data_IF_788243210738
#
_entry.id   IF_788243210738
#
_cell.length_a   1.000
_cell.length_b   1.000
_cell.length_c   1.000
_cell.angle_alpha   90.00
_cell.angle_beta   90.00
_cell.angle_gamma   90.00
#
_symmetry.space_group_name_H-M   'P 1'
#
loop_
_entity.id
_entity.type
_entity.pdbx_description
1 polymer ?
#
# COMPACT_ATOMS: atom_id res chain seq x y z
N UNK A 1 -29.99 6.50 -42.80
CA UNK A 1 -29.54 6.39 -41.99
C UNK A 1 -28.98 8.03 -42.15
N UNK A 2 -29.73 8.48 -41.09
CA UNK A 2 -29.13 10.01 -41.32
C UNK A 2 -28.67 10.12 -40.09
N UNK A 3 -27.22 10.43 -40.14
CA UNK A 3 -25.90 10.29 -38.99
C UNK A 3 -26.03 11.96 -38.11
N UNK A 4 -26.62 12.81 -38.69
CA UNK A 4 -26.81 14.43 -37.97
C UNK A 4 -28.16 14.04 -36.94
N UNK A 5 -29.03 12.83 -37.04
CA UNK A 5 -30.36 12.72 -36.76
C UNK A 5 -29.82 12.75 -34.44
N UNK A 6 -30.50 14.24 -34.48
CA UNK A 6 -30.09 13.82 -32.97
C UNK A 6 -30.37 13.30 -31.81
N UNK A 7 -31.84 12.89 -32.17
CA UNK A 7 -32.95 12.03 -31.38
C UNK A 7 -31.85 10.61 -31.24
N UNK A 8 -31.66 10.25 -32.53
CA UNK A 8 -30.86 8.43 -32.54
C UNK A 8 -30.01 9.29 -32.03
N UNK A 9 -28.76 10.01 -32.41
CA UNK A 9 -27.87 9.94 -31.48
C UNK A 9 -27.66 10.08 -29.61
N UNK A 10 -28.78 10.98 -29.25
CA UNK A 10 -29.22 10.95 -28.02
C UNK A 10 -29.46 9.38 -27.44
N UNK A 11 -30.25 8.37 -28.47
CA UNK A 11 -30.55 6.84 -27.96
C UNK A 11 -29.57 6.17 -28.08
N UNK A 12 -28.46 6.52 -28.85
CA UNK A 12 -27.08 6.04 -28.94
C UNK A 12 -26.24 5.95 -27.46
N UNK A 13 -26.26 7.51 -27.68
CA UNK A 13 -25.14 8.14 -26.37
C UNK A 13 -25.93 7.02 -24.68
N UNK A 14 -27.54 6.64 -24.68
CA UNK A 14 -28.12 6.86 -23.54
C UNK A 14 -27.72 5.32 -23.74
N UNK A 15 -27.92 4.03 -24.90
CA UNK A 15 -27.70 2.74 -25.09
C UNK A 15 -26.25 2.78 -24.67
N UNK A 16 -25.30 3.39 -24.95
CA UNK A 16 -23.40 3.29 -24.51
C UNK A 16 -23.36 3.71 -23.06
N UNK A 17 -23.95 4.50 -22.39
CA UNK A 17 -24.12 5.00 -20.96
C UNK A 17 -25.13 3.72 -19.99
N UNK A 18 -25.85 3.24 -20.55
CA UNK A 18 -26.38 2.14 -19.99
C UNK A 18 -25.57 0.96 -20.12
N UNK A 19 -25.01 0.42 -21.12
CA UNK A 19 -24.14 -0.38 -21.24
C UNK A 19 -22.13 -0.13 -20.37
N UNK A 20 -22.51 0.64 -19.98
CA UNK A 20 -21.03 1.40 -19.42
C UNK A 20 -19.89 1.95 -20.34
N UNK A 21 -19.91 2.10 -21.16
CA UNK A 21 -19.18 2.37 -22.03
C UNK A 21 -18.90 4.24 -22.09
N UNK A 22 -18.84 4.34 -20.94
CA UNK A 22 -19.11 5.73 -20.58
C UNK A 22 -17.92 6.59 -21.62
N UNK A 23 -16.75 6.88 -21.89
CA UNK A 23 -15.85 7.36 -23.06
C UNK A 23 -16.61 7.30 -24.45
N UNK A 24 -17.29 6.50 -24.44
CA UNK A 24 -17.71 6.22 -25.93
C UNK A 24 -19.18 6.90 -26.07
N UNK A 25 -19.75 6.84 -24.70
CA UNK A 25 -21.12 7.76 -24.57
C UNK A 25 -20.61 9.50 -24.80
N UNK A 26 -19.57 9.52 -23.74
CA UNK A 26 -19.18 10.93 -23.84
C UNK A 26 -18.70 11.38 -25.55
N UNK A 27 -18.10 10.80 -26.25
CA UNK A 27 -17.76 11.40 -27.22
C UNK A 27 -19.47 11.23 -27.73
N UNK A 28 -20.43 10.66 -28.04
CA UNK A 28 -21.66 11.24 -28.58
C UNK A 28 -21.90 12.14 -28.54
N UNK A 29 -22.18 12.64 -26.65
CA UNK A 29 -22.61 13.75 -26.08
C UNK A 29 -22.01 14.75 -26.86
N UNK A 30 -20.56 15.07 -26.51
CA UNK A 30 -19.74 16.13 -26.47
C UNK A 30 -19.84 16.48 -28.13
N UNK A 31 -20.23 15.69 -29.31
CA UNK A 31 -20.86 15.98 -30.78
C UNK A 31 -21.91 16.63 -30.66
N UNK A 32 -23.14 16.27 -30.05
CA UNK A 32 -24.33 16.36 -29.71
C UNK A 32 -24.44 18.21 -28.92
N UNK A 33 -23.80 18.13 -28.05
CA UNK A 33 -23.32 19.56 -27.41
C UNK A 33 -22.18 20.51 -28.42
N UNK A 34 -21.30 20.36 -29.41
CA UNK A 34 -20.84 21.01 -30.47
C UNK A 34 -21.68 21.67 -31.34
N UNK A 35 -22.58 20.06 -31.76
CA UNK A 35 -23.71 20.56 -32.76
C UNK A 35 -24.93 21.76 -31.60
N UNK A 36 -24.98 22.21 -30.48
CA UNK A 36 -25.57 23.39 -29.60
C UNK A 36 -27.17 22.43 -29.54
N UNK A 37 -27.17 21.19 -29.50
CA UNK A 37 -27.97 20.45 -28.16
C UNK A 37 -27.75 20.29 -27.12
N UNK A 38 -28.50 21.60 -26.49
CA UNK A 38 -28.09 21.64 -25.14
C UNK A 38 -29.41 21.31 -24.07
N UNK A 39 -30.34 20.53 -24.53
CA UNK A 39 -31.65 19.51 -24.03
C UNK A 39 -31.13 19.12 -22.40
N UNK A 40 -32.02 19.13 -21.48
CA UNK A 40 -31.62 18.22 -20.33
C UNK A 40 -31.14 17.25 -20.36
N UNK A 41 -31.98 16.07 -21.37
CA UNK A 41 -31.18 15.14 -21.18
C UNK A 41 -30.10 14.97 -22.01
N UNK A 42 -29.78 15.69 -22.73
CA UNK A 42 -28.41 16.04 -23.37
C UNK A 42 -27.29 16.49 -22.78
N UNK A 43 -27.30 17.48 -21.54
CA UNK A 43 -26.44 17.70 -20.62
C UNK A 43 -26.66 16.55 -19.28
N UNK A 44 -27.00 16.14 -18.94
CA UNK A 44 -27.54 14.75 -18.02
C UNK A 44 -26.74 13.73 -18.27
N UNK A 45 -26.86 13.47 -19.54
CA UNK A 45 -26.05 12.58 -19.59
C UNK A 45 -24.75 12.30 -19.77
N UNK A 46 -24.83 13.38 -20.79
CA UNK A 46 -23.13 13.81 -21.64
C UNK A 46 -22.50 13.78 -20.02
N UNK A 47 -22.86 14.77 -18.84
CA UNK A 47 -22.06 15.12 -17.84
C UNK A 47 -22.07 14.49 -16.75
N UNK A 48 -22.95 13.49 -16.75
CA UNK A 48 -23.00 11.84 -16.26
C UNK A 48 -21.71 11.06 -17.24
N UNK A 49 -21.88 10.99 -18.11
CA UNK A 49 -20.79 10.15 -19.50
C UNK A 49 -19.19 10.71 -18.40
N UNK A 50 -19.18 12.01 -18.77
CA UNK A 50 -17.82 12.75 -18.53
C UNK A 50 -17.52 12.33 -17.34
N UNK A 51 -18.16 12.24 -15.97
CA UNK A 51 -18.24 12.08 -14.65
C UNK A 51 -17.64 10.48 -14.50
N UNK A 52 -18.04 9.30 -14.99
CA UNK A 52 -17.48 8.22 -15.33
C UNK A 52 -16.62 8.07 -15.74
N UNK A 53 -16.28 8.69 -17.00
CA UNK A 53 -14.74 8.53 -17.63
C UNK A 53 -13.95 9.20 -16.91
N UNK A 54 -14.06 10.05 -16.03
CA UNK A 54 -12.84 10.44 -14.76
C UNK A 54 -13.02 11.71 -15.07
N UNK A 55 -13.59 12.80 -16.22
CA UNK A 55 -13.40 13.96 -16.89
C UNK A 55 -13.91 14.77 -15.67
N UNK A 56 -13.78 14.75 -14.44
CA UNK A 56 -14.29 15.57 -13.64
C UNK A 56 -14.77 17.15 -13.66
N UNK A 57 -13.92 17.93 -13.64
CA UNK A 57 -14.03 19.10 -14.56
C UNK A 57 -15.03 19.64 -15.24
N UNK A 58 -14.94 19.04 -16.78
CA UNK A 58 -15.73 19.02 -17.67
C UNK A 58 -17.19 18.51 -17.54
N UNK A 59 -17.46 17.95 -16.61
CA UNK A 59 -18.55 17.42 -16.25
C UNK A 59 -19.20 18.26 -15.36
N UNK A 60 -18.50 18.54 -14.26
CA UNK A 60 -19.08 20.22 -13.55
C UNK A 60 -19.75 20.82 -14.41
N UNK A 61 -19.26 21.64 -15.67
CA UNK A 61 -19.70 22.50 -16.46
C UNK A 61 -20.95 22.00 -16.85
N UNK A 62 -20.83 20.74 -17.25
CA UNK A 62 -22.33 20.26 -18.14
C UNK A 62 -23.12 20.16 -17.26
N UNK A 63 -22.68 19.37 -15.79
CA UNK A 63 -24.16 19.46 -15.17
C UNK A 63 -24.28 20.49 -14.31
N UNK A 64 -23.86 21.49 -14.04
CA UNK A 64 -24.71 22.68 -14.03
C UNK A 64 -25.34 23.47 -15.02
N UNK A 65 -25.27 23.77 -16.22
CA UNK A 65 -26.38 23.57 -16.82
C UNK A 65 -27.52 22.72 -16.97
N UNK A 66 -27.29 21.20 -16.67
CA UNK A 66 -28.26 20.65 -16.02
C UNK A 66 -29.42 21.02 -15.13
N UNK A 67 -28.27 21.20 -14.05
CA UNK A 67 -28.74 21.85 -12.66
C UNK A 67 -30.04 23.17 -12.71
N UNK A 68 -29.45 23.82 -13.69
CA UNK A 68 -30.22 25.01 -14.00
C UNK A 68 -31.23 25.19 -14.44
N UNK A 69 -31.52 23.75 -15.30
CA UNK A 69 -32.66 23.55 -15.56
C UNK A 69 -33.49 22.76 -15.47
N UNK A 70 -33.52 21.96 -14.43
CA UNK A 70 -33.95 21.47 -13.03
C UNK A 70 -33.38 21.06 -12.23
N UNK A 71 -33.29 22.22 -10.77
CA UNK A 71 -32.56 21.84 -9.38
C UNK A 71 -33.51 20.39 -8.72
N UNK A 72 -34.17 20.44 -9.07
CA UNK A 72 -34.98 19.03 -7.99
C UNK A 72 -34.65 18.09 -8.55
N UNK A 73 -34.19 17.96 -9.51
CA UNK A 73 -33.51 15.99 -9.91
C UNK A 73 -32.05 15.43 -8.95
N UNK A 74 -32.68 14.99 -8.33
CA UNK A 74 -31.88 14.31 -7.00
C UNK A 74 -30.76 13.38 -7.86
N UNK A 75 -30.42 12.78 -9.41
CA UNK A 75 -29.77 12.40 -9.75
C UNK A 75 -28.34 12.77 -10.30
N UNK A 76 -28.92 14.36 -10.80
CA UNK A 76 -27.94 16.14 -11.46
C UNK A 76 -27.04 16.76 -9.82
N UNK A 77 -28.06 16.56 -9.07
CA UNK A 77 -27.49 16.84 -7.54
C UNK A 77 -26.75 16.14 -7.03
N UNK A 78 -26.71 14.67 -7.01
CA UNK A 78 -25.72 13.84 -6.57
C UNK A 78 -24.54 13.51 -7.67
N UNK A 79 -24.82 13.93 -9.10
CA UNK A 79 -23.08 13.39 -9.75
C UNK A 79 -22.94 14.79 -9.81
N UNK A 80 -23.47 15.84 -10.02
CA UNK A 80 -23.12 17.54 -9.52
C UNK A 80 -22.09 17.71 -8.35
N UNK A 81 -22.50 16.90 -7.52
CA UNK A 81 -21.83 17.15 -5.69
C UNK A 81 -20.49 15.98 -5.79
N UNK A 82 -20.64 15.12 -6.38
CA UNK A 82 -19.53 13.90 -6.47
C UNK A 82 -18.46 14.31 -7.22
N UNK A 83 -18.94 15.14 -8.69
CA UNK A 83 -17.92 16.20 -9.48
C UNK A 83 -17.25 17.21 -8.49
N UNK A 84 -17.84 17.78 -7.85
CA UNK A 84 -17.24 19.00 -6.78
C UNK A 84 -16.50 18.39 -6.06
N UNK A 85 -17.07 17.36 -5.37
CA UNK A 85 -16.76 17.19 -3.95
C UNK A 85 -14.87 16.42 -4.56
N UNK A 86 -14.55 15.40 -6.13
CA UNK A 86 -13.22 15.43 -6.83
C UNK A 86 -12.96 16.53 -6.99
N UNK A 87 -13.12 17.58 -7.22
CA UNK A 87 -12.54 18.98 -7.52
C UNK A 87 -12.11 19.99 -6.26
N UNK A 88 -12.82 21.05 -6.30
CA UNK A 88 -12.39 22.42 -5.47
C UNK A 88 -13.43 22.73 -4.66
N UNK A 89 -14.34 22.33 -4.48
CA UNK A 89 -15.68 23.11 -4.00
C UNK A 89 -16.68 22.33 -3.44
N UNK A 90 -16.11 21.69 -2.28
CA UNK A 90 -16.28 20.65 -1.48
C UNK A 90 -17.77 21.28 -0.75
N UNK A 91 -17.33 22.51 -0.44
CA UNK A 91 -19.03 23.20 0.65
C UNK A 91 -20.16 23.01 -0.63
N UNK A 92 -19.93 23.77 -1.85
CA UNK A 92 -21.00 23.53 -3.00
C UNK A 92 -21.95 21.52 -3.31
N UNK A 93 -20.44 20.74 -2.97
CA UNK A 93 -21.24 19.30 -3.11
C UNK A 93 -21.77 19.23 -1.87
N UNK A 94 -21.37 19.36 -0.37
CA UNK A 94 -22.23 19.05 0.40
C UNK A 94 -24.05 19.20 0.09
N UNK A 95 -24.21 21.08 0.04
CA UNK A 95 -24.89 21.57 -0.42
C UNK A 95 -25.66 20.75 -1.34
N UNK A 96 -25.07 20.34 -1.93
CA UNK A 96 -26.29 19.55 -3.27
C UNK A 96 -26.54 18.44 -2.89
N UNK A 97 -25.84 17.43 -2.11
CA UNK A 97 -25.77 16.23 -1.34
C UNK A 97 -27.52 16.27 -0.32
N UNK A 98 -27.32 17.22 0.61
CA UNK A 98 -28.26 17.86 1.35
C UNK A 98 -29.71 18.18 0.45
N UNK A 99 -29.31 18.93 -0.63
CA UNK A 99 -30.87 18.98 -1.98
C UNK A 99 -31.25 17.51 -1.56
N UNK A 100 -30.14 16.22 -2.65
CA UNK A 100 -30.41 15.28 -3.20
C UNK A 100 -31.04 14.23 -1.92
N UNK A 101 -30.42 14.21 -0.42
CA UNK A 101 -31.38 13.59 0.13
C UNK A 101 -32.93 13.83 0.42
N UNK A 102 -33.10 15.41 0.38
CA UNK A 102 -34.71 15.83 0.75
C UNK A 102 -35.40 15.39 -0.22
N UNK A 103 -34.67 15.20 -1.58
CA UNK A 103 -35.88 14.51 -2.67
C UNK A 103 -35.58 13.35 -2.93
N UNK A 104 -34.66 12.19 -1.86
CA UNK A 104 -34.99 10.80 -1.72
C UNK A 104 -35.97 9.87 -1.65
N UNK A 105 -36.55 9.74 -2.44
CA UNK A 105 -37.90 8.82 -2.41
C UNK A 105 -37.28 7.56 -1.88
N UNK A 106 -37.48 6.60 -0.97
CA UNK A 106 -37.16 5.36 -0.55
C UNK A 106 -36.39 4.57 -1.22
N UNK A 107 -35.64 4.53 -2.56
CA UNK A 107 -34.58 4.30 -3.52
C UNK A 107 -33.28 3.66 -2.90
N UNK A 108 -33.34 2.40 -2.21
CA UNK A 108 -31.91 1.85 -1.86
C UNK A 108 -30.88 1.90 -2.84
N UNK A 109 -31.30 2.40 -4.03
CA UNK A 109 -30.06 2.08 -5.06
C UNK A 109 -28.96 3.86 -4.53
N UNK A 110 -30.18 4.79 -5.04
CA UNK A 110 -29.66 6.35 -4.63
C UNK A 110 -29.35 6.74 -3.24
N UNK A 111 -29.94 6.20 -2.47
CA UNK A 111 -29.23 6.14 -0.80
C UNK A 111 -27.98 5.80 -0.69
N UNK A 112 -27.70 4.44 -0.99
CA UNK A 112 -26.51 4.03 -1.18
C UNK A 112 -25.37 4.96 -2.16
N UNK A 113 -25.81 5.52 -2.81
CA UNK A 113 -25.03 6.42 -4.10
C UNK A 113 -24.34 7.58 -3.16
N UNK A 114 -25.52 8.53 -2.53
CA UNK A 114 -25.52 9.15 -2.13
C UNK A 114 -24.36 9.39 -0.99
N UNK A 115 -24.55 7.86 -0.10
CA UNK A 115 -24.23 8.06 1.40
C UNK A 115 -22.66 7.44 0.77
N UNK A 116 -22.32 7.23 -0.54
CA UNK A 116 -21.21 6.86 -1.14
C UNK A 116 -20.33 8.03 -1.70
N UNK A 117 -20.91 8.77 -2.05
CA UNK A 117 -20.24 10.21 -2.25
C UNK A 117 -20.09 11.51 -1.69
N UNK A 118 -20.84 11.11 -0.75
CA UNK A 118 -20.41 11.74 0.91
C UNK A 118 -19.38 11.22 1.33
N UNK A 119 -19.30 10.06 1.20
CA UNK A 119 -18.41 9.57 1.92
C UNK A 119 -16.93 9.86 1.51
N UNK A 120 -16.66 9.86 -0.09
CA UNK A 120 -15.27 9.94 -0.49
C UNK A 120 -14.97 11.51 -0.53
N UNK A 121 -16.22 12.47 -0.79
CA UNK A 121 -15.57 13.97 -0.35
C UNK A 121 -15.33 14.24 1.40
N UNK A 122 -16.01 13.33 2.34
CA UNK A 122 -15.36 13.44 3.49
C UNK A 122 -14.03 13.22 3.80
N UNK A 123 -13.69 12.12 3.34
CA UNK A 123 -12.18 11.23 3.14
C UNK A 123 -11.06 12.28 1.87
N UNK A 124 -11.75 12.84 1.13
CA UNK A 124 -10.77 14.12 0.26
C UNK A 124 -10.76 15.06 1.63
N UNK A 125 -11.74 15.58 1.94
CA UNK A 125 -11.31 16.70 3.37
C UNK A 125 -10.33 16.14 3.94
N UNK A 126 -10.19 14.51 4.39
CA UNK A 126 -9.49 14.60 5.35
C UNK A 126 -10.44 13.60 6.97
N UNK A 127 -11.51 13.97 6.91
CA UNK A 127 -12.56 13.47 7.49
C UNK A 127 -13.32 12.02 8.10
N UNK A 128 -11.89 11.21 7.96
CA UNK A 128 -11.74 9.91 7.83
C UNK A 128 -13.15 9.32 8.68
N UNK A 129 -13.62 9.43 9.95
CA UNK A 129 -14.22 9.53 11.03
C UNK A 129 -15.54 9.31 10.50
N UNK A 130 -16.07 10.52 9.49
CA UNK A 130 -17.07 10.70 9.19
C UNK A 130 -17.58 9.63 8.02
N UNK A 131 -16.10 9.55 7.19
CA UNK A 131 -16.30 9.26 5.88
C UNK A 131 -16.44 7.59 6.00
N UNK A 132 -15.63 6.81 7.06
CA UNK A 132 -15.91 5.20 7.55
C UNK A 132 -17.35 5.41 8.17
N UNK A 133 -17.98 5.79 8.68
CA UNK A 133 -19.13 6.07 9.55
C UNK A 133 -20.53 5.59 8.51
N UNK A 134 -20.12 7.16 7.13
CA UNK A 134 -21.15 6.99 5.62
C UNK A 134 -21.37 5.31 4.68
N UNK A 135 -19.37 5.25 4.81
CA UNK A 135 -19.35 3.69 4.06
C UNK A 135 -19.98 3.00 4.93
N UNK A 136 -19.51 2.87 5.86
CA UNK A 136 -20.60 1.86 6.63
C UNK A 136 -21.63 1.35 7.01
N UNK A 137 -22.58 2.39 6.73
CA UNK A 137 -24.00 2.45 6.32
C UNK A 137 -24.41 2.29 5.24
N UNK A 138 -23.63 2.26 4.26
CA UNK A 138 -23.87 2.13 2.77
C UNK A 138 -23.38 0.63 3.15
N UNK A 139 -22.49 0.04 3.31
CA UNK A 139 -22.40 -1.55 3.45
C UNK A 139 -23.66 -2.41 4.38
N UNK A 140 -23.84 -1.76 5.56
CA UNK A 140 -25.17 -2.51 6.38
C UNK A 140 -26.31 -2.42 5.51
N UNK A 141 -26.79 -1.85 4.84
CA UNK A 141 -27.97 -1.32 3.62
C UNK A 141 -27.59 -2.28 2.57
N UNK A 142 -26.32 -2.79 2.12
CA UNK A 142 -26.21 -3.12 1.02
C UNK A 142 -25.09 -4.63 1.36
N UNK A 143 -24.82 -5.36 1.99
CA UNK A 143 -23.56 -6.36 2.65
C UNK A 143 -23.27 -6.80 1.70
N UNK A 144 -23.40 -6.78 0.41
CA UNK A 144 -22.65 -7.54 -0.93
C UNK A 144 -22.00 -6.80 -1.37
N UNK A 145 -22.08 -5.20 -1.39
CA UNK A 145 -21.20 -4.32 -1.49
C UNK A 145 -19.75 -4.99 -0.92
N UNK A 146 -18.56 -5.26 -1.09
CA UNK A 146 -17.73 -5.15 -0.04
C UNK A 146 -16.83 -4.03 -0.13
N UNK A 147 -16.86 -3.41 -1.94
CA UNK A 147 -16.02 -2.26 -1.79
C UNK A 147 -15.95 -0.92 -0.71
N UNK A 148 -17.73 -0.89 -0.11
CA UNK A 148 -17.79 0.00 0.57
C UNK A 148 -16.64 -0.16 1.86
N UNK A 149 -16.68 -1.72 2.24
CA UNK A 149 -15.63 -1.81 3.47
C UNK A 149 -14.23 -1.79 2.85
N UNK A 150 -13.78 -2.34 1.54
CA UNK A 150 -12.77 -2.19 0.76
C UNK A 150 -12.00 -0.22 1.12
N UNK A 151 -12.76 0.80 0.85
CA UNK A 151 -13.17 2.00 1.04
C UNK A 151 -12.57 2.41 2.50
N UNK A 152 -13.21 1.92 3.21
CA UNK A 152 -12.51 2.19 5.12
C UNK A 152 -11.35 1.61 5.20
N UNK A 153 -11.04 -0.13 4.51
CA UNK A 153 -9.87 -0.10 5.03
C UNK A 153 -8.91 0.65 4.55
N UNK A 154 -9.35 1.01 3.19
CA UNK A 154 -7.99 1.61 2.91
C UNK A 154 -7.71 2.77 2.86
N UNK A 155 -8.76 3.49 4.38
CA UNK A 155 -8.50 4.69 4.93
C UNK A 155 -7.35 4.61 6.27
N UNK A 156 -7.74 3.34 6.56
CA UNK A 156 -6.62 3.12 7.80
C UNK A 156 -5.59 1.89 7.34
N UNK A 157 -5.24 1.65 6.00
CA UNK A 157 -4.53 0.98 5.64
C UNK A 157 -3.08 1.31 5.92
N UNK A 158 -2.08 2.04 7.31
CA UNK A 158 -0.77 2.07 7.52
C UNK A 158 -0.18 0.35 7.03
N UNK A 159 1.11 0.79 7.02
CA UNK A 159 1.72 -0.70 6.87
C UNK A 159 2.28 -1.34 8.06
N UNK A 160 2.31 -0.22 9.32
CA UNK A 160 2.53 -0.87 10.84
C UNK A 160 1.36 -0.05 11.69
N UNK A 161 1.44 -1.45 12.58
CA UNK A 161 0.61 -0.39 13.70
C UNK A 161 1.08 0.61 14.56
N UNK A 162 2.07 1.11 14.68
CA UNK A 162 3.17 2.08 14.50
C UNK A 162 2.99 3.69 14.06
N UNK A 163 2.20 3.32 13.16
CA UNK A 163 1.92 4.30 12.10
C UNK A 163 0.50 4.99 12.34
N UNK A 164 0.08 4.36 12.90
CA UNK A 164 -1.52 5.04 13.39
C UNK A 164 -1.53 6.26 14.55
N UNK A 165 -2.03 7.40 14.24
CA UNK A 165 -2.08 8.58 14.62
C UNK A 165 -2.69 8.47 15.72
N UNK A 166 -2.99 8.07 16.26
CA UNK A 166 -3.75 7.53 17.80
C UNK A 166 -4.48 6.23 18.11
N UNK A 167 -4.02 6.28 19.29
CA UNK A 167 -4.84 4.67 19.73
C UNK A 167 -6.77 4.27 19.31
N UNK A 168 -7.54 5.79 19.18
CA UNK A 168 -8.75 5.36 18.24
C UNK A 168 -8.44 5.17 17.08
N UNK A 169 -7.73 5.36 16.50
CA UNK A 169 -7.65 5.30 14.68
C UNK A 169 -7.16 3.52 14.66
N UNK A 170 -6.28 3.72 15.79
CA UNK A 170 -5.23 2.17 15.61
C UNK A 170 -6.57 0.91 16.01
N UNK A 171 -7.36 1.46 16.98
CA UNK A 171 -8.38 0.23 17.29
C UNK A 171 -9.87 0.32 16.28
N UNK A 172 -10.15 1.41 15.54
CA UNK A 172 -11.00 1.48 14.18
C UNK A 172 -10.59 0.70 12.90
N UNK A 173 -9.15 0.61 12.83
CA UNK A 173 -8.23 -0.15 11.38
C UNK A 173 -8.30 -1.61 12.18
N UNK A 174 -7.88 -1.58 13.14
CA UNK A 174 -8.39 -3.06 13.38
C UNK A 174 -9.55 -3.70 13.25
N UNK A 175 -10.75 -3.30 14.11
CA UNK A 175 -12.07 -3.28 13.16
C UNK A 175 -12.08 -3.73 11.85
N UNK A 176 -11.82 -2.24 11.55
CA UNK A 176 -12.39 -2.46 10.03
C UNK A 176 -11.74 -3.85 8.60
N UNK A 177 -10.41 -3.93 9.66
CA UNK A 177 -9.82 -5.21 8.87
C UNK A 177 -9.91 -6.91 8.90
N UNK A 178 -10.74 -6.89 10.54
CA UNK A 178 -11.20 -8.13 10.59
C UNK A 178 -12.55 -8.29 10.21
N UNK A 179 -13.29 -7.35 10.07
CA UNK A 179 -14.70 -7.20 9.49
C UNK A 179 -14.74 -7.59 8.40
N UNK A 180 -13.63 -7.01 7.58
CA UNK A 180 -13.69 -6.67 5.46
C UNK A 180 -12.85 -8.09 5.22
N UNK A 181 -11.83 -8.66 5.98
CA UNK A 181 -10.77 -9.85 6.02
C UNK A 181 -12.14 -11.19 6.17
N UNK A 182 -13.04 -11.26 7.38
CA UNK A 182 -14.25 -11.97 7.73
C UNK A 182 -15.12 -12.32 6.44
N UNK A 183 -15.69 -10.93 5.97
CA UNK A 183 -16.65 -11.12 4.89
C UNK A 183 -16.29 -10.85 3.39
N UNK A 184 -14.67 -11.23 3.24
CA UNK A 184 -13.58 -11.64 2.22
C UNK A 184 -13.85 -12.97 2.00
N UNK A 185 -13.79 -13.81 3.24
CA UNK A 185 -13.54 -15.10 3.33
C UNK A 185 -14.75 -15.65 2.83
N UNK A 186 -15.87 -15.03 3.72
CA UNK A 186 -17.25 -15.61 3.26
C UNK A 186 -17.56 -15.52 1.97
N UNK A 187 -17.49 -14.71 1.48
CA UNK A 187 -17.79 -14.25 -0.28
C UNK A 187 -16.94 -15.00 -1.46
N UNK A 188 -15.64 -15.55 -0.57
CA UNK A 188 -14.96 -16.17 -1.75
C UNK A 188 -14.23 -14.62 -2.82
N UNK A 189 -13.98 -13.74 -1.83
CA UNK A 189 -13.33 -12.53 -2.52
C UNK A 189 -11.85 -12.59 -3.29
N UNK A 190 -11.57 -11.88 -4.23
CA UNK A 190 -10.19 -12.25 -4.99
C UNK A 190 -9.10 -12.09 -3.89
N UNK A 191 -8.37 -13.08 -3.71
CA UNK A 191 -7.03 -12.82 -2.58
C UNK A 191 -6.32 -12.10 -3.16
N UNK A 192 -5.97 -11.14 -3.95
CA UNK A 192 -5.49 -9.97 -4.11
C UNK A 192 -5.45 -8.80 -3.42
N UNK A 193 -6.95 -8.60 -2.88
CA UNK A 193 -7.75 -8.12 -2.44
C UNK A 193 -7.02 -8.11 -0.61
N UNK A 194 -6.85 -9.17 -0.18
CA UNK A 194 -6.78 -9.63 1.05
C UNK A 194 -4.99 -9.33 1.47
N UNK A 195 -4.09 -9.56 0.49
CA UNK A 195 -2.39 -9.72 1.12
C UNK A 195 -1.95 -8.84 1.63
N UNK A 196 -2.94 -7.11 1.06
CA UNK A 196 -2.23 -6.21 2.01
C UNK A 196 -2.69 -6.30 3.54
N UNK A 197 -4.12 -7.00 3.48
CA UNK A 197 -5.06 -6.54 4.95
C UNK A 197 -4.45 -7.64 5.73
N UNK A 198 -3.80 -8.74 5.12
CA UNK A 198 -3.06 -10.07 5.79
C UNK A 198 -1.68 -9.15 6.59
N UNK A 199 -0.67 -8.24 6.51
CA UNK A 199 0.01 -7.71 6.46
C UNK A 199 0.07 -6.67 7.79
N UNK A 200 -0.91 -6.47 7.60
CA UNK A 200 -1.10 -5.21 8.64
C UNK A 200 -1.83 -5.94 9.93
N UNK A 201 -3.09 -7.05 9.97
CA UNK A 201 -2.97 -8.05 11.07
C UNK A 201 -1.84 -8.86 11.73
N UNK A 202 -0.90 -8.88 10.74
CA UNK A 202 0.06 -9.86 10.97
C UNK A 202 0.68 -8.68 12.21
N UNK A 203 0.96 -7.80 11.67
CA UNK A 203 1.58 -6.48 12.42
C UNK A 203 0.92 -6.22 13.77
N UNK A 204 -0.38 -6.05 13.83
CA UNK A 204 -1.33 -6.26 14.82
C UNK A 204 -1.06 -7.68 15.94
N UNK A 205 -1.30 -8.53 15.66
CA UNK A 205 -0.74 -9.68 16.06
C UNK A 205 0.93 -9.97 16.65
N UNK A 206 1.68 -8.99 16.32
CA UNK A 206 3.13 -9.03 16.12
C UNK A 206 3.28 -8.19 17.58
N UNK A 207 2.27 -6.97 17.61
CA UNK A 207 2.12 -5.94 18.51
C UNK A 207 1.56 -6.51 20.03
N UNK A 208 0.71 -7.47 19.52
CA UNK A 208 -0.13 -7.87 20.57
C UNK A 208 0.59 -8.58 21.78
N UNK A 209 1.35 -9.66 20.46
CA UNK A 209 2.35 -10.81 21.46
C UNK A 209 3.41 -9.94 22.22
N UNK A 210 4.18 -8.96 21.52
CA UNK A 210 5.24 -8.42 21.95
C UNK A 210 4.92 -7.95 23.18
N UNK A 211 3.52 -7.21 23.41
CA UNK A 211 2.89 -6.31 24.58
C UNK A 211 2.55 -7.57 25.92
N UNK A 212 2.48 -8.59 24.99
CA UNK A 212 2.00 -9.87 26.09
C UNK A 212 0.65 -9.23 26.24
N UNK A 213 -0.44 -8.77 25.44
CA UNK A 213 -1.50 -8.24 25.34
C UNK A 213 -3.05 -9.54 24.72
N UNK A 214 -3.61 -10.29 25.91
CA UNK A 214 -4.38 -11.23 25.02
C UNK A 214 -5.58 -10.74 24.49
N UNK A 215 -6.41 -9.90 24.51
CA UNK A 215 -7.19 -9.42 23.88
C UNK A 215 -6.58 -8.00 23.33
N UNK A 216 -7.45 -7.71 22.37
CA UNK A 216 -7.15 -5.95 21.80
C UNK A 216 -8.90 -5.45 21.39
N UNK A 217 -8.93 -4.21 21.97
CA UNK A 217 -10.38 -3.25 21.86
C UNK A 217 -10.30 -3.01 20.29
N UNK A 218 -11.33 -3.04 19.78
CA UNK A 218 -11.83 -2.98 18.71
C UNK A 218 -13.01 -1.74 18.94
N UNK A 219 -13.23 -0.54 17.86
CA UNK A 219 -13.81 0.89 17.69
C UNK A 219 -15.09 0.35 16.32
N UNK A 220 -15.93 -0.25 15.86
CA UNK A 220 -16.33 0.18 14.76
C UNK A 220 -16.89 1.45 14.51
N UNK A 221 -17.02 1.40 13.20
CA UNK A 221 -17.42 3.05 12.44
C UNK A 221 -18.34 4.02 13.58
N UNK A 222 -19.51 3.23 14.24
CA UNK A 222 -20.48 3.80 15.27
C UNK A 222 -19.65 4.23 16.22
N UNK A 223 -18.77 3.54 16.94
CA UNK A 223 -18.75 4.06 17.95
C UNK A 223 -18.18 3.05 19.24
N UNK A 224 -19.20 1.70 18.54
CA UNK A 224 -19.47 0.63 18.84
C UNK A 224 -18.01 -0.21 19.87
N UNK A 225 -17.67 -0.27 21.13
CA UNK A 225 -16.59 -1.30 21.20
C UNK A 225 -16.49 -2.89 21.33
N UNK A 226 -15.90 -3.42 21.15
CA UNK A 226 -16.10 -4.80 20.99
C UNK A 226 -14.77 -5.35 21.25
N UNK A 227 -13.99 -6.62 21.28
CA UNK A 227 -12.58 -7.40 21.47
C UNK A 227 -12.42 -8.63 20.58
N UNK A 228 -11.36 -7.95 20.27
CA UNK A 228 -10.61 -9.77 19.47
C UNK A 228 -9.34 -10.28 20.62
N UNK A 229 -9.67 -11.53 20.57
CA UNK A 229 -8.36 -12.24 21.24
C UNK A 229 -7.41 -12.47 20.32
N UNK A 230 -5.92 -12.90 20.49
CA UNK A 230 -4.75 -12.90 19.92
C UNK A 230 -4.93 -13.96 18.92
N UNK A 231 -5.52 -15.11 19.93
CA UNK A 231 -5.86 -16.33 19.42
C UNK A 231 -6.81 -16.71 17.74
N UNK A 232 -7.76 -15.54 18.22
CA UNK A 232 -8.62 -15.28 17.01
C UNK A 232 -8.59 -14.27 16.28
N UNK A 233 -7.33 -14.01 16.25
CA UNK A 233 -6.83 -13.25 15.40
C UNK A 233 -5.23 -13.75 14.43
N UNK A 234 -4.76 -14.46 15.15
CA UNK A 234 -3.85 -15.89 14.64
C UNK A 234 -5.22 -16.66 14.15
N UNK A 235 -5.53 -17.33 14.28
CA UNK A 235 -6.74 -17.72 13.68
C UNK A 235 -7.18 -17.42 12.06
N UNK A 236 -7.41 -16.26 12.17
CA UNK A 236 -8.15 -15.29 11.49
C UNK A 236 -7.21 -15.17 9.86
N UNK A 237 -5.58 -14.78 10.26
CA UNK A 237 -4.46 -14.37 9.71
C UNK A 237 -4.41 -16.17 9.11
N UNK A 238 -4.70 -16.87 9.67
CA UNK A 238 -4.35 -17.92 9.31
C UNK A 238 -4.65 -18.95 7.66
N UNK A 239 -6.13 -18.03 8.15
CA UNK A 239 -7.59 -18.48 7.02
C UNK A 239 -6.71 -17.55 5.61
N UNK A 240 -5.87 -16.59 5.48
CA UNK A 240 -6.02 -15.72 4.11
C UNK A 240 -5.16 -16.10 3.46
N UNK A 241 -4.61 -15.72 2.31
CA UNK A 241 -3.54 -16.32 1.26
C UNK A 241 -2.35 -16.09 2.11
N UNK A 242 -1.22 -16.64 1.50
CA UNK A 242 0.16 -16.23 1.91
C UNK A 242 0.77 -14.59 1.29
N UNK A 243 1.67 -14.62 2.02
CA UNK A 243 1.93 -12.45 1.59
C UNK A 243 2.75 -13.42 0.29
N UNK A 244 2.17 -12.30 -0.56
CA UNK A 244 3.48 -12.24 -2.07
C UNK A 244 4.73 -11.43 -1.91
N UNK A 245 5.57 -12.24 -2.40
CA UNK A 245 6.88 -11.73 -2.14
C UNK A 245 7.12 -10.10 -2.70
N UNK A 246 6.08 -9.84 -3.47
CA UNK A 246 5.83 -8.14 -4.14
C UNK A 246 5.09 -7.13 -2.52
N UNK A 247 4.82 -8.13 -1.51
CA UNK A 247 4.05 -6.99 -0.65
C UNK A 247 5.32 -7.12 0.31
N UNK A 248 5.67 -8.42 0.64
CA UNK A 248 6.92 -8.58 1.56
C UNK A 248 8.29 -7.24 0.98
N UNK A 249 8.14 -7.56 -0.15
CA UNK A 249 9.53 -5.91 -0.63
C UNK A 249 8.77 -4.77 -0.37
N UNK A 250 7.35 -4.59 -0.77
CA UNK A 250 6.55 -3.29 -0.61
C UNK A 250 7.08 -2.76 1.31
N UNK A 251 6.70 -3.60 2.19
CA UNK A 251 6.81 -3.88 3.64
C UNK A 251 8.31 -3.46 4.05
N UNK A 252 8.81 -3.96 2.93
CA UNK A 252 10.59 -4.00 3.88
C UNK A 252 11.06 -2.70 3.03
N UNK A 253 10.38 -2.17 2.44
CA UNK A 253 11.03 -0.51 1.35
C UNK A 253 10.29 0.38 2.79
N UNK A 254 9.54 0.25 3.30
CA UNK A 254 8.94 0.77 4.27
C UNK A 254 9.65 0.93 5.76
N UNK A 255 9.67 -0.48 6.17
CA UNK A 255 10.71 -0.61 7.43
C UNK A 255 11.70 0.24 7.13
N UNK A 256 12.74 0.11 5.93
CA UNK A 256 13.93 0.88 5.73
C UNK A 256 13.90 2.48 5.60
N UNK A 257 12.42 2.89 5.64
CA UNK A 257 12.51 4.07 4.98
C UNK A 257 12.57 4.61 6.93
N UNK A 258 12.05 3.40 7.50
CA UNK A 258 11.82 4.14 9.24
C UNK A 258 12.85 3.48 10.16
N UNK A 259 13.70 2.89 9.43
CA UNK A 259 15.19 2.74 10.26
C UNK A 259 14.71 1.74 11.03
N UNK A 260 14.17 0.84 10.51
CA UNK A 260 13.65 -0.83 11.33
C UNK A 260 14.68 -1.60 10.14
N UNK A 261 15.78 -1.48 10.42
CA UNK A 261 16.34 -2.59 9.37
C UNK A 261 16.77 -4.17 9.89
N UNK A 262 16.24 -3.98 10.39
CA UNK A 262 16.35 -5.84 10.86
C UNK A 262 14.91 -6.49 10.44
N UNK A 263 13.45 -5.51 10.54
CA UNK A 263 12.63 -6.24 9.99
C UNK A 263 12.65 -6.23 8.90
N UNK A 264 12.98 -4.88 8.12
CA UNK A 264 13.72 -4.94 6.92
C UNK A 264 14.35 -5.96 5.99
N UNK A 265 15.28 -6.56 6.90
CA UNK A 265 15.88 -7.88 5.96
C UNK A 265 15.79 -8.96 6.58
N UNK A 266 14.30 -8.79 7.51
CA UNK A 266 13.05 -9.99 7.79
C UNK A 266 12.57 -10.43 6.10
N UNK A 267 11.71 -9.39 5.87
CA UNK A 267 10.63 -9.54 4.87
C UNK A 267 12.06 -9.95 3.83
N UNK A 268 12.66 -9.65 3.40
CA UNK A 268 13.70 -9.27 1.99
C UNK A 268 13.86 -10.90 2.03
N UNK A 269 14.51 -11.21 3.41
CA UNK A 269 15.13 -13.24 2.83
C UNK A 269 14.23 -13.65 3.12
N UNK A 270 12.68 -13.66 3.75
CA UNK A 270 10.98 -14.67 3.40
C UNK A 270 11.05 -14.38 2.22
N UNK A 271 11.16 -12.72 1.83
CA UNK A 271 10.84 -12.74 0.32
C UNK A 271 11.39 -13.77 -0.83
N UNK A 272 12.78 -13.48 -0.67
CA UNK A 272 13.84 -14.79 -1.76
C UNK A 272 13.52 -16.04 -1.12
N UNK A 273 13.19 -16.75 0.12
CA UNK A 273 13.04 -18.01 0.75
C UNK A 273 11.99 -18.46 -0.38
N UNK A 274 11.23 -17.62 -0.99
CA UNK A 274 9.77 -18.29 -1.52
C UNK A 274 9.91 -18.79 -2.88
N UNK A 275 11.21 -18.40 -3.39
CA UNK A 275 11.71 -18.56 -4.78
C UNK A 275 12.83 -19.56 -4.99
N UNK A 276 13.94 -18.32 -4.29
CA UNK A 276 15.27 -18.50 -3.85
C UNK A 276 16.25 -18.38 -4.91
N UNK A 277 15.28 -17.55 -6.24
CA UNK A 277 16.05 -17.49 -7.65
C UNK A 277 16.39 -16.02 -7.30
N UNK A 278 16.24 -15.10 -6.70
CA UNK A 278 15.78 -13.63 -6.63
C UNK A 278 17.21 -13.03 -5.85
N UNK A 279 18.38 -13.16 -6.49
CA UNK A 279 19.46 -13.16 -5.95
C UNK A 279 19.40 -11.27 -5.81
N UNK A 280 18.54 -10.33 -6.25
CA UNK A 280 18.68 -8.90 -5.96
C UNK A 280 17.48 -8.72 -4.57
N UNK A 281 17.15 -9.60 -4.16
CA UNK A 281 16.70 -9.42 -2.93
C UNK A 281 17.83 -10.17 -1.47
N UNK A 282 18.87 -10.63 -2.17
CA UNK A 282 20.15 -10.73 -0.99
C UNK A 282 20.87 -9.54 -0.73
N UNK A 283 21.21 -8.75 -2.43
CA UNK A 283 21.43 -7.76 -2.26
C UNK A 283 21.14 -6.63 -1.84
N UNK A 284 19.85 -6.87 -1.51
CA UNK A 284 19.22 -5.26 -0.76
C UNK A 284 19.53 -5.70 0.62
N UNK A 285 19.73 -6.80 1.05
CA UNK A 285 19.73 -7.41 2.55
C UNK A 285 21.34 -7.09 2.88
N UNK A 286 21.84 -7.61 1.89
CA UNK A 286 23.52 -7.01 1.91
C UNK A 286 23.51 -5.55 2.25
N UNK A 287 23.30 -4.53 1.21
CA UNK A 287 23.21 -3.23 1.01
C UNK A 287 22.74 -2.59 2.55
N UNK A 288 21.73 -3.03 3.25
CA UNK A 288 21.00 -2.80 4.22
C UNK A 288 22.10 -3.06 5.49
N UNK A 289 23.17 -3.70 5.91
CA UNK A 289 23.99 -4.01 6.41
C UNK A 289 25.96 -3.53 5.68
N UNK A 290 25.64 -2.53 4.69
CA UNK A 290 26.89 -2.17 3.81
C UNK A 290 27.61 -1.66 5.02
N UNK A 291 28.88 -1.95 5.37
CA UNK A 291 29.75 -1.31 5.96
C UNK A 291 31.15 -1.77 5.13
N UNK A 292 32.21 -0.95 4.53
CA UNK A 292 33.73 -0.90 4.38
C UNK A 292 34.69 -1.90 5.21
N UNK A 293 33.97 -1.51 6.51
CA UNK A 293 34.77 -2.23 7.53
C UNK A 293 34.16 -2.53 8.54
N UNK A 294 34.19 -4.02 9.14
CA UNK A 294 33.84 -4.15 10.77
C UNK A 294 33.41 -2.91 11.85
N UNK A 295 34.03 -1.68 11.73
CA UNK A 295 33.58 -0.88 12.97
C UNK A 295 32.83 -0.22 12.45
N UNK A 296 32.16 -0.31 11.56
CA UNK A 296 30.83 0.00 11.38
C UNK A 296 29.57 0.06 11.87
N UNK A 297 29.98 -1.35 12.77
CA UNK A 297 28.39 -1.72 13.35
C UNK A 297 28.08 -1.47 14.64
N UNK A 298 27.68 -1.61 15.25
CA UNK A 298 27.29 -1.10 16.56
C UNK A 298 27.24 -1.67 17.62
N UNK A 299 27.25 -3.33 17.27
CA UNK A 299 27.59 -4.33 18.43
C UNK A 299 27.38 -5.80 17.35
N UNK A 300 27.59 -6.70 18.19
CA UNK A 300 27.60 -8.24 18.12
C UNK A 300 27.12 -8.58 17.16
N UNK A 301 25.80 -8.44 17.97
CA UNK A 301 24.64 -8.81 16.48
C UNK A 301 24.15 -8.56 15.34
N UNK A 302 24.36 -6.93 15.42
CA UNK A 302 24.22 -6.60 13.77
C UNK A 302 25.73 -6.87 12.79
N UNK A 303 26.67 -7.28 13.96
CA UNK A 303 27.76 -7.51 12.77
C UNK A 303 27.62 -9.22 12.12
N UNK A 304 26.90 -9.85 13.48
CA UNK A 304 26.86 -11.17 12.48
C UNK A 304 25.81 -11.72 12.00
N UNK A 305 24.72 -10.75 11.90
CA UNK A 305 23.65 -10.28 10.80
C UNK A 305 24.47 -9.63 9.20
N UNK A 306 25.24 -8.56 9.60
CA UNK A 306 26.15 -8.25 8.34
C UNK A 306 26.96 -9.42 7.39
N UNK A 307 27.42 -9.81 8.70
CA UNK A 307 28.56 -11.33 7.89
C UNK A 307 27.30 -12.06 7.39
N UNK A 308 26.38 -12.69 8.00
CA UNK A 308 25.19 -13.54 6.65
C UNK A 308 25.13 -12.89 6.17
N UNK A 309 24.40 -11.50 5.98
CA UNK A 309 23.81 -10.97 4.56
C UNK A 309 24.91 -10.89 3.15
N UNK A 310 26.08 -10.48 4.15
CA UNK A 310 27.45 -10.18 2.60
C UNK A 310 28.04 -11.64 2.11
N UNK A 311 28.19 -12.77 2.96
CA UNK A 311 28.56 -14.00 2.89
C UNK A 311 27.29 -14.64 1.83
N UNK A 312 26.40 -14.65 2.49
CA UNK A 312 24.77 -15.29 1.44
C UNK A 312 24.87 -14.92 -0.20
N UNK A 313 25.28 -13.23 0.32
CA UNK A 313 24.63 -12.39 -1.28
C UNK A 313 25.84 -13.09 -2.33
N UNK A 314 27.14 -13.19 -1.40
CA UNK A 314 28.43 -13.48 -2.63
C UNK A 314 28.81 -14.60 -3.14
N UNK A 315 27.98 -16.18 -1.66
CA UNK A 315 27.79 -17.60 -2.40
C UNK A 315 26.68 -17.89 -3.17
N UNK A 316 25.73 -17.06 -3.53
CA UNK A 316 24.43 -16.82 -4.51
C UNK A 316 24.92 -16.48 -5.48
N UNK A 317 25.90 -15.48 -5.58
CA UNK A 317 26.28 -14.82 -6.87
C UNK A 317 27.27 -15.49 -7.46
N UNK A 318 28.38 -16.64 -7.05
CA UNK A 318 29.26 -17.26 -7.81
C UNK A 318 28.60 -18.23 -7.88
N UNK A 319 27.53 -19.42 -7.61
CA UNK A 319 26.84 -20.49 -7.85
C UNK A 319 26.07 -19.89 -9.08
N UNK A 320 25.53 -19.03 -9.14
CA UNK A 320 24.59 -18.67 -10.24
C UNK A 320 25.13 -17.83 -11.57
N UNK A 321 26.74 -17.52 -11.38
CA UNK A 321 27.08 -17.18 -12.36
C UNK A 321 27.15 -15.33 -13.00
N UNK A 322 26.86 -14.93 -11.72
CA UNK A 322 25.75 -13.73 -11.98
C UNK A 322 27.34 -12.49 -12.11
N UNK A 323 26.64 -11.42 -13.10
CA UNK A 323 27.28 -10.58 -12.55
C UNK A 323 28.07 -9.65 -11.34
N UNK A 324 29.58 -10.21 -10.87
CA UNK A 324 29.91 -9.91 -9.85
C UNK A 324 30.56 -8.54 -9.56
N UNK A 325 30.19 -7.44 -10.68
CA UNK A 325 30.79 -6.16 -10.75
C UNK A 325 30.18 -5.50 -9.15
N UNK A 326 28.38 -5.96 -9.12
CA UNK A 326 27.59 -4.76 -7.80
C UNK A 326 28.90 -5.34 -6.27
N UNK A 327 29.52 -6.41 -6.17
CA UNK A 327 29.92 -6.46 -5.16
C UNK A 327 30.74 -5.48 -4.21
N UNK A 328 30.48 -4.07 -4.65
CA UNK A 328 31.45 -3.06 -3.95
C UNK A 328 31.80 -3.31 -2.92
N UNK A 329 31.21 -3.25 -1.91
CA UNK A 329 31.85 -3.68 -0.58
C UNK A 329 32.03 -4.43 0.11
N UNK A 330 31.22 -5.66 0.01
CA UNK A 330 31.44 -7.27 -0.01
C UNK A 330 32.98 -7.75 0.39
N UNK A 331 33.86 -7.37 -0.51
CA UNK A 331 35.00 -8.28 -0.65
C UNK A 331 35.97 -7.19 0.39
N UNK A 332 35.61 -5.99 0.59
CA UNK A 332 37.02 -5.27 1.23
C UNK A 332 36.02 -5.41 3.25
N UNK A 333 34.92 -5.39 2.99
CA UNK A 333 34.21 -5.99 4.61
C UNK A 333 34.61 -7.16 4.91
N UNK A 334 34.37 -8.44 4.09
CA UNK A 334 35.34 -9.86 4.43
C UNK A 334 36.71 -9.53 4.32
N UNK A 335 37.64 -8.97 3.40
CA UNK A 335 39.71 -8.87 4.12
C UNK A 335 39.24 -8.28 5.25
N UNK A 336 38.67 -6.73 5.70
CA UNK A 336 38.48 -6.63 7.01
C UNK A 336 38.21 -7.65 8.21
N UNK A 337 37.03 -8.36 7.97
CA UNK A 337 36.60 -9.25 8.92
C UNK A 337 38.07 -10.77 9.32
N UNK A 338 38.33 -10.97 8.25
CA UNK A 338 39.44 -11.79 8.37
C UNK A 338 40.87 -11.65 8.80
N UNK A 339 40.95 -9.89 8.67
CA UNK A 339 42.35 -9.63 9.29
C UNK A 339 41.50 -9.48 11.09
N UNK A 340 40.50 -9.35 11.47
CA UNK A 340 40.07 -9.13 12.49
C UNK A 340 40.20 -10.28 13.40
N UNK A 341 39.85 -11.53 12.41
CA UNK A 341 39.70 -12.89 12.71
C UNK A 341 41.05 -13.31 13.01
N UNK A 342 42.14 -12.96 12.14
CA UNK A 342 43.39 -13.53 12.37
C UNK A 342 44.30 -12.93 13.65
N UNK A 343 44.10 -11.43 13.99
CA UNK A 343 44.47 -10.45 15.00
C UNK A 343 43.91 -11.25 16.34
N UNK A 344 43.09 -11.47 16.14
CA UNK A 344 42.04 -11.92 17.49
C UNK A 344 42.06 -13.67 17.70
N UNK A 345 42.80 -14.19 16.87
CA UNK A 345 43.01 -15.87 17.19
C UNK A 345 41.66 -16.95 16.41
N UNK A 346 40.69 -16.20 16.15
CA UNK A 346 39.29 -16.39 15.70
C UNK A 346 39.27 -17.68 14.99
N UNK A 347 38.67 -18.50 14.66
CA UNK A 347 38.62 -19.98 14.01
C UNK A 347 37.20 -19.61 13.28
N UNK A 348 36.71 -19.23 13.97
CA UNK A 348 35.21 -19.04 13.91
C UNK A 348 34.45 -17.81 13.86
N UNK A 349 33.24 -17.19 12.73
CA UNK A 349 33.04 -16.14 12.87
C UNK A 349 30.80 -16.69 13.08
N UNK A 350 30.54 -16.06 14.29
CA UNK A 350 29.27 -16.31 14.18
C UNK A 350 28.30 -16.14 12.68
N UNK A 351 27.34 -16.61 12.62
CA UNK A 351 26.52 -15.64 11.96
C UNK A 351 25.06 -15.64 11.93
N UNK A 352 24.43 -14.87 11.65
CA UNK A 352 23.06 -14.49 12.35
C UNK A 352 22.17 -14.26 10.89
N UNK A 353 21.20 -15.04 10.54
CA UNK A 353 20.47 -14.79 9.78
C UNK A 353 19.08 -13.73 10.00
N UNK A 354 18.40 -13.40 8.84
CA UNK A 354 17.44 -12.46 9.40
C UNK A 354 16.27 -13.44 10.08
N UNK A 355 15.90 -14.31 9.77
CA UNK A 355 14.91 -15.34 10.69
C UNK A 355 15.64 -15.88 12.24
N UNK A 356 16.61 -15.49 12.36
CA UNK A 356 17.50 -15.77 13.81
C UNK A 356 18.01 -16.98 13.48
N UNK A 357 18.50 -17.80 12.68
CA UNK A 357 19.11 -19.01 12.59
C UNK A 357 20.63 -18.46 12.56
N UNK A 358 21.09 -19.45 13.76
CA UNK A 358 22.79 -19.31 14.14
C UNK A 358 23.66 -20.06 12.82
N UNK A 359 24.60 -19.67 12.04
CA UNK A 359 25.58 -20.78 11.72
C UNK A 359 27.18 -20.20 11.72
N UNK A 360 27.71 -20.89 11.50
CA UNK A 360 29.46 -20.42 11.87
C UNK A 360 29.67 -20.63 10.85
N UNK A 361 31.06 -19.44 10.25
CA UNK A 361 32.12 -19.57 8.79
C UNK A 361 33.26 -19.55 9.66
N UNK A 362 33.98 -20.84 9.08
CA UNK A 362 35.27 -20.91 9.71
C UNK A 362 35.99 -19.87 8.67
N UNK A 363 37.26 -19.65 9.18
CA UNK A 363 38.68 -18.64 9.06
C UNK A 363 38.88 -19.52 6.91
N UNK A 364 39.13 -20.54 6.91
CA UNK A 364 39.34 -20.86 5.95
C UNK A 364 38.35 -20.77 4.74
N UNK A 365 37.18 -20.97 5.14
CA UNK A 365 35.84 -20.82 4.23
C UNK A 365 35.95 -19.18 3.93
N UNK A 366 36.05 -18.48 4.83
CA UNK A 366 35.99 -17.23 4.34
C UNK A 366 37.48 -16.50 3.79
N UNK A 367 38.38 -17.16 3.77
CA UNK A 367 39.51 -17.07 2.84
C UNK A 367 39.50 -17.54 1.50
N UNK A 368 39.06 -18.61 1.29
CA UNK A 368 38.43 -19.33 0.53
C UNK A 368 37.24 -18.72 -0.61
N UNK A 369 36.42 -18.28 0.09
CA UNK A 369 35.46 -16.88 -0.69
C UNK A 369 36.55 -15.93 -1.15
N UNK A 370 36.93 -14.92 -0.23
CA UNK A 370 37.43 -13.99 -0.75
C UNK A 370 38.22 -13.93 -2.27
N UNK A 371 38.81 -15.13 -1.80
CA UNK A 371 40.27 -15.54 -3.50
C UNK A 371 39.18 -15.63 -4.67
N UNK A 372 37.88 -16.04 -4.13
CA UNK A 372 36.75 -16.24 -5.44
C UNK A 372 36.41 -14.88 -5.86
N UNK A 373 36.18 -13.79 -4.85
CA UNK A 373 35.62 -12.58 -5.34
C UNK A 373 36.58 -11.75 -6.32
N UNK A 374 36.35 -10.50 -6.99
CA UNK A 374 36.82 -10.01 -7.93
C UNK A 374 37.47 -8.98 -7.01
N UNK A 375 39.06 -8.56 -7.49
CA UNK A 375 39.36 -7.60 -6.70
C UNK A 375 38.97 -6.41 -6.60
N UNK A 376 38.89 -5.65 -5.73
CA UNK A 376 38.14 -4.02 -5.33
C UNK A 376 38.64 -3.42 -5.89
N UNK A 377 37.99 -2.48 -6.98
CA UNK A 377 38.75 -1.45 -7.60
C UNK A 377 38.99 -0.13 -7.40
N UNK A 378 39.43 0.58 -8.23
CA UNK A 378 40.71 1.44 -7.28
C UNK A 378 39.36 3.03 -7.06
N UNK A 379 38.69 3.35 -7.81
CA UNK A 379 37.52 3.95 -7.57
C UNK A 379 37.24 3.23 -5.84
N UNK A 380 36.69 1.94 -5.87
CA UNK A 380 36.19 1.30 -4.25
C UNK A 380 36.52 1.94 -3.19
N UNK A 381 38.24 1.54 -3.48
CA UNK A 381 39.52 1.97 -2.33
C UNK A 381 39.22 3.49 -2.33
N UNK A 382 39.54 4.13 -3.15
CA UNK A 382 39.44 5.52 -2.92
C UNK A 382 37.84 6.49 -2.12
N UNK A 383 36.70 5.56 -2.73
CA UNK A 383 35.13 5.64 -1.96
C UNK A 383 35.95 5.56 -0.45
N UNK A 384 35.93 4.66 -0.16
CA UNK A 384 36.30 3.68 1.31
C UNK A 384 37.55 4.83 2.21
N UNK A 385 38.76 5.26 1.31
CA UNK A 385 39.16 6.13 1.73
C UNK A 385 38.81 7.63 2.29
N UNK A 386 38.00 8.26 1.50
CA UNK A 386 37.02 9.45 1.61
C UNK A 386 36.19 9.01 3.44
N UNK A 387 35.74 7.96 3.11
CA UNK A 387 34.46 7.68 4.33
C UNK A 387 35.02 7.75 5.62
N UNK A 388 36.35 7.22 5.58
CA UNK A 388 36.96 6.78 6.59
C UNK A 388 37.94 8.05 7.10
N UNK A 389 37.97 9.17 6.23
CA UNK A 389 38.32 10.56 6.61
C UNK A 389 37.35 11.01 7.32
N UNK A 390 35.92 11.29 6.07
CA UNK A 390 34.74 11.92 7.19
C UNK A 390 34.49 11.44 8.52
N UNK A 391 34.21 9.70 8.74
CA UNK A 391 34.53 9.57 10.30
C UNK A 391 35.42 10.00 11.26
N UNK A 392 36.50 9.77 10.78
CA UNK A 392 37.65 10.49 11.86
C UNK A 392 37.50 12.10 12.16
N UNK A 393 36.91 12.96 10.47
CA UNK A 393 36.41 14.03 11.27
C UNK A 393 35.64 14.65 12.22
N UNK A 394 34.57 13.48 12.05
CA UNK A 394 32.97 13.64 12.78
C UNK A 394 33.62 13.09 14.48
N UNK A 395 35.10 12.32 14.73
CA UNK A 395 35.13 11.61 15.81
C UNK A 395 35.61 12.53 16.70
N UNK A 396 36.33 13.94 15.76
CA UNK A 396 37.04 14.72 16.77
C UNK A 396 36.35 15.77 16.88
N UNK A 397 34.89 16.20 16.54
CA UNK A 397 34.30 17.31 17.40
C UNK A 397 33.11 16.92 18.05
#
# INVERSE_FOLDING_TARGET
YNPGNRQLLRSKGLGLYIVKQFVQADSVYSSLLADGDSTYLTLKYGGASKYYAGLYMPSVDILDMAYEQDTTSVEVCLLLGSALGKTYDRKRAYDLFDRAEKGLEPNRFLVNQLLAFRAETYQKDGRYKEASRLYYEAWKKNPERLDFLAAISHMYSEIDVSKFQSEEDRQRGLFILVLYMNESLKKKADERTMVFSRALLQSFYEDMFFRNVAEETMIDPDGKKSKISIVDLRNLINQLPEESEMVMEIRAMSARSSGKIEEAARLLYRAWKVKGTRVELLREIANLYSHPDISGFKNAEELQRGVFAQVTYAKELLKNESDLSNLTFTRPFLESLNSDMSKRGITEQTMLAPDNRKSQLSIDELQSLIQQLPETSDEVKEMIRMMNKEKALKSKK
#
